data_IF_670235549522
#
_entry.id   IF_670235549522
#
_cell.length_a   1.000
_cell.length_b   1.000
_cell.length_c   1.000
_cell.angle_alpha   90.00
_cell.angle_beta   90.00
_cell.angle_gamma   90.00
#
_symmetry.space_group_name_H-M   'P 1'
#
loop_
_entity.id
_entity.type
_entity.pdbx_description
1 polymer ?
#
# COMPACT_ATOMS: atom_id res chain seq x y z
N UNK A 1 -16.76 -14.01 32.74
CA UNK A 1 -15.60 -13.51 31.63
C UNK A 1 -15.46 -12.47 31.16
N UNK A 2 -14.67 -11.94 31.13
CA UNK A 2 -14.41 -10.42 30.72
C UNK A 2 -15.08 -9.97 29.25
N UNK A 3 -16.01 -9.16 29.36
CA UNK A 3 -16.94 -8.60 28.22
C UNK A 3 -16.27 -8.48 27.11
N UNK A 4 -16.75 -8.98 25.96
CA UNK A 4 -16.14 -8.99 24.38
C UNK A 4 -15.36 -7.76 24.45
N UNK A 5 -15.63 -6.45 24.51
CA UNK A 5 -15.15 -5.20 24.43
C UNK A 5 -13.77 -4.82 24.84
N UNK A 6 -13.86 -5.32 26.49
CA UNK A 6 -12.53 -5.37 27.35
C UNK A 6 -11.54 -6.23 26.55
N UNK A 7 -11.64 -7.14 25.56
CA UNK A 7 -10.53 -8.02 24.78
C UNK A 7 -10.03 -7.49 23.99
N UNK A 8 -10.74 -5.74 23.27
CA UNK A 8 -10.80 -4.92 22.53
C UNK A 8 -9.91 -3.63 22.71
N UNK A 9 -9.62 -4.05 24.24
CA UNK A 9 -9.32 -2.90 24.58
C UNK A 9 -9.92 -1.59 24.93
N UNK A 10 -11.27 -1.69 24.90
CA UNK A 10 -12.59 -0.68 25.12
C UNK A 10 -12.78 -0.62 26.74
N UNK A 11 -12.46 0.38 27.19
CA UNK A 11 -12.90 1.36 28.50
C UNK A 11 -14.18 2.07 28.66
N UNK A 12 -14.85 1.05 29.27
CA UNK A 12 -16.35 1.48 29.06
C UNK A 12 -16.42 3.03 30.33
N UNK A 13 -15.35 3.46 30.98
CA UNK A 13 -15.03 4.43 31.68
C UNK A 13 -15.14 5.65 31.06
N UNK A 14 -14.08 5.48 29.75
CA UNK A 14 -13.60 7.08 29.67
C UNK A 14 -14.07 6.66 27.66
N UNK A 15 -14.64 5.71 27.11
CA UNK A 15 -14.42 5.32 26.19
C UNK A 15 -15.97 5.55 25.60
N UNK A 16 -16.77 5.59 24.39
CA UNK A 16 -18.33 6.04 23.84
C UNK A 16 -18.30 4.57 23.03
N UNK A 17 -19.03 3.66 22.88
CA UNK A 17 -19.59 2.95 21.64
C UNK A 17 -19.45 3.30 20.38
N UNK A 18 -20.70 4.38 20.71
CA UNK A 18 -21.11 5.02 19.32
C UNK A 18 -20.10 5.88 18.64
N UNK A 19 -19.11 6.56 19.70
CA UNK A 19 -18.15 7.20 18.83
C UNK A 19 -17.01 5.72 18.48
N UNK A 20 -16.32 4.92 18.85
CA UNK A 20 -16.12 3.79 18.31
C UNK A 20 -16.39 3.12 17.02
N UNK A 21 -17.52 2.87 16.93
CA UNK A 21 -18.59 2.73 15.81
C UNK A 21 -18.34 3.80 14.54
N UNK A 22 -18.44 4.82 15.23
CA UNK A 22 -18.21 6.18 13.88
C UNK A 22 -17.12 6.07 13.10
N UNK A 23 -16.21 6.18 14.13
CA UNK A 23 -14.84 6.27 13.59
C UNK A 23 -14.37 5.24 13.36
N UNK A 24 -14.81 3.79 13.13
CA UNK A 24 -14.59 2.54 12.31
C UNK A 24 -15.54 3.10 10.80
N UNK A 25 -16.78 3.54 10.82
CA UNK A 25 -17.17 3.55 9.66
C UNK A 25 -16.47 5.01 9.08
N UNK A 26 -15.80 5.37 9.56
CA UNK A 26 -15.12 6.80 8.63
C UNK A 26 -14.20 6.43 8.23
N UNK A 27 -12.93 5.30 9.07
CA UNK A 27 -11.81 4.51 8.36
C UNK A 27 -12.28 3.88 7.33
N UNK A 28 -13.59 2.96 7.22
CA UNK A 28 -13.66 1.96 6.44
C UNK A 28 -14.34 3.08 5.39
N UNK A 29 -14.82 3.93 5.27
CA UNK A 29 -15.17 4.95 3.77
C UNK A 29 -14.10 5.21 3.32
N UNK A 30 -12.76 5.81 4.61
CA UNK A 30 -11.56 6.73 3.73
C UNK A 30 -11.00 5.56 2.95
N UNK A 31 -10.90 4.64 3.61
CA UNK A 31 -10.13 3.61 2.77
C UNK A 31 -10.85 2.24 2.09
N UNK A 32 -12.16 2.38 1.68
CA UNK A 32 -12.94 1.32 0.77
C UNK A 32 -12.61 1.61 -0.96
N UNK A 33 -11.94 2.63 -1.21
CA UNK A 33 -11.50 2.95 -2.27
C UNK A 33 -10.54 1.56 -3.02
N UNK A 34 -10.03 0.65 -1.84
CA UNK A 34 -9.16 -0.02 -2.50
C UNK A 34 -9.28 -1.66 -2.90
N UNK A 35 -11.17 -1.79 -2.29
CA UNK A 35 -12.07 -2.90 -3.37
C UNK A 35 -12.04 -2.84 -4.34
N UNK A 36 -12.22 -1.25 -5.08
CA UNK A 36 -12.07 -1.04 -6.50
C UNK A 36 -10.43 -0.98 -7.26
N UNK A 37 -9.54 -0.32 -6.04
CA UNK A 37 -8.68 -0.23 -6.98
C UNK A 37 -7.16 -2.01 -6.85
N UNK A 38 -7.55 -2.35 -5.83
CA UNK A 38 -6.47 -3.54 -6.05
C UNK A 38 -7.01 -4.22 -6.94
N UNK A 39 -8.13 -4.64 -7.40
CA UNK A 39 -8.50 -5.38 -8.04
C UNK A 39 -8.27 -5.11 -9.80
N UNK A 40 -8.13 -3.66 -9.36
CA UNK A 40 -8.32 -2.74 -10.67
C UNK A 40 -6.79 -3.17 -11.19
N UNK A 41 -5.66 -2.94 -10.27
CA UNK A 41 -4.12 -3.23 -10.67
C UNK A 41 -3.85 -4.22 -10.53
N UNK A 42 -4.07 -5.49 -9.94
CA UNK A 42 -3.76 -7.09 -9.82
C UNK A 42 -4.33 -7.74 -11.17
N UNK A 43 -5.53 -7.57 -11.38
CA UNK A 43 -6.16 -8.06 -12.85
C UNK A 43 -5.26 -7.72 -14.22
N UNK A 44 -5.09 -7.08 -14.00
CA UNK A 44 -3.49 -6.53 -15.16
C UNK A 44 -3.03 -7.30 -15.39
N UNK A 45 -2.94 -8.25 -14.31
CA UNK A 45 -1.30 -9.74 -13.98
C UNK A 45 -2.39 -10.53 -15.00
N UNK A 46 -3.62 -10.59 -15.46
CA UNK A 46 -4.19 -11.74 -15.90
C UNK A 46 -5.34 -12.48 -14.92
N UNK A 47 -4.76 -12.33 -13.33
CA UNK A 47 -6.00 -12.52 -12.20
C UNK A 47 -7.19 -12.19 -12.41
N UNK A 48 -8.40 -13.15 -12.01
CA UNK A 48 -9.73 -13.07 -12.13
C UNK A 48 -10.20 -11.78 -11.54
N UNK A 49 -11.25 -10.80 -11.52
CA UNK A 49 -11.12 -9.53 -11.22
C UNK A 49 -11.89 -9.97 -9.77
N UNK A 50 -12.84 -10.86 -10.27
CA UNK A 50 -14.06 -10.81 -8.85
C UNK A 50 -13.48 -11.70 -7.60
N UNK A 51 -12.78 -12.84 -8.18
CA UNK A 51 -12.02 -13.37 -7.21
C UNK A 51 -11.06 -12.62 -6.02
N UNK A 52 -10.33 -11.47 -6.96
CA UNK A 52 -9.39 -10.74 -6.53
C UNK A 52 -10.13 -9.49 -5.57
N UNK A 53 -11.43 -9.15 -6.07
CA UNK A 53 -12.16 -8.50 -4.72
C UNK A 53 -12.39 -8.90 -3.76
N UNK A 54 -12.82 -10.18 -3.51
CA UNK A 54 -12.94 -11.46 -2.51
C UNK A 54 -11.49 -11.51 -1.83
N UNK A 55 -10.69 -11.55 -2.82
CA UNK A 55 -9.64 -11.82 -2.13
C UNK A 55 -9.04 -10.51 -0.80
N UNK A 56 -9.21 -9.71 -1.74
CA UNK A 56 -9.02 -8.49 -1.04
C UNK A 56 -9.90 -7.69 0.36
N UNK A 57 -11.52 -8.05 0.11
CA UNK A 57 -12.07 -8.26 1.14
C UNK A 57 -11.36 -8.94 2.40
N UNK A 58 -11.54 -10.08 2.09
CA UNK A 58 -11.06 -11.12 3.24
C UNK A 58 -10.34 -11.05 4.01
N UNK A 59 -8.99 -10.36 2.85
CA UNK A 59 -7.76 -10.09 3.35
C UNK A 59 -7.07 -8.85 4.11
N UNK A 60 -8.40 -8.60 4.27
CA UNK A 60 -8.76 -6.77 4.82
C UNK A 60 -9.22 -6.79 5.85
N UNK A 61 -10.18 -7.78 6.12
CA UNK A 61 -11.35 -8.26 7.18
C UNK A 61 -10.28 -8.87 8.45
N UNK A 62 -9.04 -9.95 7.51
CA UNK A 62 -8.42 -10.82 8.42
C UNK A 62 -7.73 -10.07 9.30
N UNK A 63 -6.92 -9.17 8.47
CA UNK A 63 -5.39 -8.68 8.92
C UNK A 63 -5.76 -7.33 9.96
N UNK A 64 -7.40 -6.49 9.48
CA UNK A 64 -7.89 -5.60 10.62
C UNK A 64 -8.29 -6.25 11.48
N UNK A 65 -8.97 -7.24 11.75
CA UNK A 65 -9.88 -8.07 12.70
C UNK A 65 -8.33 -8.37 13.85
N UNK A 66 -7.36 -9.28 13.24
CA UNK A 66 -6.04 -9.68 14.40
C UNK A 66 -5.53 -8.30 14.89
N UNK A 67 -5.12 -7.16 14.23
CA UNK A 67 -4.87 -5.79 14.58
C UNK A 67 -5.98 -5.57 16.09
N UNK A 68 -7.11 -5.76 15.63
CA UNK A 68 -8.12 -5.57 16.67
C UNK A 68 -7.98 -5.90 18.38
N UNK A 69 -7.67 -7.44 18.01
CA UNK A 69 -7.75 -8.17 18.74
C UNK A 69 -5.96 -8.34 19.39
N UNK A 70 -5.18 -8.17 18.56
CA UNK A 70 -3.72 -8.58 19.09
C UNK A 70 -3.51 -6.99 19.36
N UNK A 71 -3.12 -5.98 18.81
CA UNK A 71 -2.76 -4.58 19.19
C UNK A 71 -3.70 -3.62 19.96
N UNK A 72 -4.96 -3.88 19.46
CA UNK A 72 -6.37 -3.41 20.24
C UNK A 72 -5.87 -1.97 19.76
N UNK A 73 -5.35 -1.21 18.80
CA UNK A 73 -5.32 0.10 18.12
C UNK A 73 -6.32 0.11 17.30
N UNK A 74 -7.22 1.74 17.10
CA UNK A 74 -8.08 2.20 16.13
C UNK A 74 -7.54 1.93 14.60
N UNK A 75 -6.62 1.54 14.21
CA UNK A 75 -6.29 0.97 13.01
C UNK A 75 -6.96 0.33 12.10
N UNK A 76 -6.46 0.10 10.75
CA UNK A 76 -7.57 -0.46 9.62
C UNK A 76 -6.10 -1.15 8.78
N UNK A 77 -6.18 -2.12 8.79
CA UNK A 77 -5.04 -2.76 7.52
C UNK A 77 -5.66 -3.61 6.16
N UNK A 78 -4.78 -3.27 5.02
CA UNK A 78 -5.35 -3.69 3.73
C UNK A 78 -4.29 -3.69 3.07
N UNK A 79 -4.49 -4.39 1.65
CA UNK A 79 -3.63 -4.45 0.35
C UNK A 79 -2.99 -3.36 0.23
N UNK A 80 -1.27 -3.21 0.46
CA UNK A 80 -0.80 -1.86 0.56
C UNK A 80 -0.38 -1.59 -1.10
N UNK A 81 -1.19 -0.12 -1.49
CA UNK A 81 -0.81 0.19 -2.97
C UNK A 81 0.21 0.38 -3.57
N UNK A 82 1.37 0.69 -2.67
CA UNK A 82 2.81 0.85 -2.83
C UNK A 82 3.58 -0.83 -3.85
N UNK A 83 2.72 -1.62 -2.95
CA UNK A 83 3.55 -2.83 -3.07
C UNK A 83 2.41 -3.68 -4.13
N UNK A 84 1.08 -3.89 -4.32
CA UNK A 84 0.54 -3.23 -5.44
C UNK A 84 0.85 -3.76 -6.61
N UNK A 85 0.95 -2.47 -6.66
CA UNK A 85 1.89 -1.69 -8.16
C UNK A 85 3.24 -2.81 -8.51
N UNK A 86 3.61 -2.76 -7.36
CA UNK A 86 5.48 -3.35 -7.09
C UNK A 86 4.82 -4.98 -8.05
N UNK A 87 3.57 -5.45 -7.29
CA UNK A 87 3.22 -7.05 -8.17
C UNK A 87 2.98 -6.82 -9.43
N UNK A 88 2.04 -5.97 -9.91
CA UNK A 88 1.60 -6.04 -11.36
C UNK A 88 2.57 -5.61 -11.53
N UNK A 89 3.40 -4.54 -11.93
CA UNK A 89 4.19 -3.47 -12.66
C UNK A 89 6.02 -4.10 -12.45
N UNK A 90 5.97 -4.15 -11.43
CA UNK A 90 7.58 -4.77 -11.23
C UNK A 90 7.62 -6.19 -11.57
N UNK A 91 7.08 -7.32 -10.67
CA UNK A 91 7.26 -8.52 -10.73
C UNK A 91 6.79 -8.97 -12.38
N UNK A 92 5.44 -8.49 -12.21
CA UNK A 92 4.77 -9.37 -13.36
C UNK A 92 5.15 -8.42 -14.64
N UNK A 93 4.92 -7.35 -15.11
CA UNK A 93 4.86 -6.45 -16.13
C UNK A 93 6.35 -6.37 -16.87
N UNK A 94 7.16 -5.82 -15.56
CA UNK A 94 9.12 -5.23 -16.08
C UNK A 94 10.13 -6.80 -15.78
N UNK A 95 10.09 -7.64 -14.81
CA UNK A 95 10.70 -8.79 -14.78
C UNK A 95 10.13 -10.17 -15.39
N UNK A 96 8.51 -10.13 -15.78
CA UNK A 96 8.22 -11.35 -16.26
C UNK A 96 8.04 -12.12 -15.39
N UNK A 97 7.79 -12.27 -14.17
CA UNK A 97 7.30 -13.05 -13.58
C UNK A 97 6.10 -13.45 -13.95
N UNK A 98 5.40 -15.12 -13.87
CA UNK A 98 3.79 -14.77 -13.76
C UNK A 98 3.39 -14.40 -12.29
N UNK A 99 1.98 -14.69 -12.22
CA UNK A 99 0.91 -14.04 -10.74
C UNK A 99 0.95 -14.96 -10.08
N UNK A 100 1.66 -15.75 -10.52
CA UNK A 100 1.75 -17.53 -9.19
C UNK A 100 2.66 -17.00 -8.23
N UNK A 101 4.19 -16.55 -9.53
CA UNK A 101 5.43 -16.73 -8.92
C UNK A 101 5.61 -15.61 -7.93
N UNK A 102 5.02 -14.50 -8.37
CA UNK A 102 4.85 -13.49 -7.63
C UNK A 102 3.87 -13.10 -6.55
N UNK A 103 2.70 -14.51 -6.24
CA UNK A 103 2.48 -14.68 -4.85
C UNK A 103 2.72 -15.74 -4.24
N UNK A 104 3.76 -16.46 -4.82
CA UNK A 104 4.79 -17.33 -4.11
C UNK A 104 5.84 -16.04 -3.23
N UNK A 105 6.39 -15.07 -3.99
CA UNK A 105 7.24 -14.33 -3.29
C UNK A 105 6.76 -13.25 -2.56
N UNK A 106 5.50 -13.09 -2.33
CA UNK A 106 4.52 -12.41 -1.56
C UNK A 106 4.56 -13.31 -0.24
N UNK A 107 4.27 -14.56 -0.24
CA UNK A 107 4.24 -15.65 0.82
C UNK A 107 5.53 -16.22 1.41
N UNK A 108 6.27 -15.86 0.69
CA UNK A 108 7.88 -16.53 1.20
C UNK A 108 8.13 -14.62 2.40
N UNK A 109 7.98 -13.51 1.14
CA UNK A 109 8.16 -12.25 2.09
C UNK A 109 7.30 -12.30 3.42
N UNK A 110 6.13 -12.47 3.38
CA UNK A 110 5.48 -12.73 4.78
C UNK A 110 5.52 -13.75 5.83
N UNK A 111 6.25 -14.49 5.60
CA UNK A 111 7.05 -15.77 6.36
C UNK A 111 7.89 -15.21 6.72
N UNK A 112 8.82 -14.40 6.06
CA UNK A 112 10.28 -13.83 6.71
C UNK A 112 10.09 -12.75 7.52
N UNK A 113 8.61 -11.31 7.20
CA UNK A 113 8.59 -10.55 8.06
C UNK A 113 8.03 -11.25 9.51
N UNK A 114 6.91 -12.30 9.55
CA UNK A 114 6.54 -12.76 10.23
C UNK A 114 8.05 -13.18 11.68
N UNK A 115 8.65 -14.09 11.20
CA UNK A 115 10.10 -14.33 11.59
C UNK A 115 10.94 -13.35 12.13
N UNK A 116 11.20 -12.01 11.34
CA UNK A 116 11.96 -10.90 11.81
C UNK A 116 11.41 -10.41 12.84
N UNK A 117 9.70 -10.46 12.77
CA UNK A 117 8.80 -9.88 14.02
C UNK A 117 8.89 -10.09 15.16
N UNK A 118 8.87 -11.78 15.22
CA UNK A 118 8.88 -12.73 15.95
C UNK A 118 10.10 -12.51 16.86
N UNK A 119 11.00 -12.39 16.42
CA UNK A 119 12.34 -12.31 17.00
C UNK A 119 13.00 -10.43 17.20
N UNK A 120 12.64 -9.88 16.89
CA UNK A 120 12.50 -8.27 17.13
C UNK A 120 13.83 -7.65 16.18
N UNK A 121 14.04 -8.47 15.42
CA UNK A 121 15.13 -8.00 14.63
C UNK A 121 15.18 -6.96 13.94
N UNK A 122 13.75 -6.69 14.05
CA UNK A 122 13.24 -5.21 13.18
C UNK A 122 14.32 -4.04 13.25
N UNK A 123 13.92 -3.93 14.84
CA UNK A 123 15.34 -2.53 15.11
C UNK A 123 16.58 -1.95 14.59
N UNK A 124 17.01 -3.37 14.09
CA UNK A 124 18.62 -3.81 13.49
C UNK A 124 18.35 -3.17 11.98
N UNK A 125 17.13 -3.26 11.21
CA UNK A 125 16.58 -3.13 10.54
C UNK A 125 16.62 -1.75 9.91
N UNK A 126 15.82 -1.62 10.47
CA UNK A 126 15.00 -0.24 10.90
C UNK A 126 16.49 0.96 10.64
N UNK A 127 17.07 0.99 11.87
CA UNK A 127 18.63 1.83 12.05
C UNK A 127 19.31 1.42 11.27
N UNK A 128 19.24 0.73 9.97
CA UNK A 128 20.20 0.05 9.10
C UNK A 128 20.11 1.17 8.21
N UNK A 129 18.69 1.71 7.64
CA UNK A 129 18.86 2.69 6.60
C UNK A 129 18.75 4.72 6.73
N UNK A 130 19.09 5.18 6.79
CA UNK A 130 19.27 6.35 7.04
C UNK A 130 18.12 7.57 6.62
N UNK A 131 17.77 8.14 7.77
CA UNK A 131 15.86 8.52 7.53
C UNK A 131 15.60 9.28 6.17
N UNK A 132 16.68 10.34 6.37
CA UNK A 132 16.52 10.60 4.68
C UNK A 132 15.81 10.10 3.35
N UNK A 133 16.43 8.79 3.38
CA UNK A 133 16.50 7.66 2.78
C UNK A 133 15.07 7.10 2.57
N UNK A 134 14.85 7.04 3.77
CA UNK A 134 13.43 6.67 4.41
C UNK A 134 12.10 7.27 3.80
N UNK A 135 12.24 8.70 3.77
CA UNK A 135 11.48 9.59 3.42
C UNK A 135 11.35 9.27 1.69
N UNK A 136 12.26 9.75 0.94
CA UNK A 136 12.50 9.20 -0.29
C UNK A 136 12.11 8.15 -0.94
N UNK A 137 12.08 7.30 -0.08
CA UNK A 137 11.73 5.86 -0.79
C UNK A 137 9.88 6.29 -0.73
N UNK A 138 9.15 6.61 0.76
CA UNK A 138 8.04 6.93 1.11
C UNK A 138 7.13 7.88 -0.57
N UNK A 139 8.03 8.78 -0.51
CA UNK A 139 7.70 9.98 -1.35
C UNK A 139 7.89 9.40 -2.95
N UNK A 140 8.69 8.69 -2.92
CA UNK A 140 9.32 7.67 -4.41
C UNK A 140 8.10 7.25 -4.89
N UNK A 141 7.78 6.16 -4.33
CA UNK A 141 6.36 5.36 -4.07
C UNK A 141 5.34 5.87 -4.28
N UNK A 142 5.24 7.08 -3.77
CA UNK A 142 4.06 7.82 -3.66
C UNK A 142 3.96 8.52 -5.30
N UNK A 143 5.19 8.78 -5.92
CA UNK A 143 4.90 9.45 -7.17
C UNK A 143 4.73 8.72 -8.19
N UNK A 144 5.68 6.93 -7.74
CA UNK A 144 5.24 6.05 -9.19
C UNK A 144 3.42 5.64 -8.88
N UNK A 145 2.87 5.62 -8.03
CA UNK A 145 1.81 5.60 -7.64
C UNK A 145 0.57 6.38 -8.37
N UNK A 146 0.88 7.80 -8.35
CA UNK A 146 0.47 8.77 -9.17
C UNK A 146 1.15 8.76 -10.44
N UNK A 147 1.85 8.48 -11.00
CA UNK A 147 2.31 8.14 -12.45
C UNK A 147 1.72 7.15 -13.05
N UNK A 148 1.57 5.58 -12.20
CA UNK A 148 0.95 4.68 -12.54
C UNK A 148 -0.66 4.84 -12.84
N UNK A 149 -1.75 5.96 -11.73
CA UNK A 149 -2.61 6.21 -12.04
C UNK A 149 -2.88 7.17 -13.33
N UNK A 150 -1.96 7.96 -13.28
CA UNK A 150 -2.18 9.07 -15.10
C UNK A 150 -1.67 8.01 -16.29
N UNK A 151 -1.17 6.81 -16.27
CA UNK A 151 -1.16 5.92 -17.04
C UNK A 151 -2.15 5.14 -17.49
N UNK A 152 -2.61 4.48 -16.27
CA UNK A 152 -3.99 3.59 -16.44
C UNK A 152 -4.69 4.94 -16.79
N UNK A 153 -5.37 5.95 -16.77
CA UNK A 153 -6.10 7.09 -17.67
C UNK A 153 -5.71 7.18 -18.49
N UNK A 154 -4.83 6.75 -19.40
CA UNK A 154 -4.59 7.12 -20.23
C UNK A 154 -3.82 8.64 -20.96
N UNK A 155 -3.38 9.32 -19.64
CA UNK A 155 -3.49 10.76 -19.66
C UNK A 155 -1.95 10.61 -19.69
N UNK A 156 -1.18 9.71 -19.75
CA UNK A 156 0.52 9.74 -19.90
C UNK A 156 0.41 8.30 -20.50
N UNK A 157 1.04 8.85 -21.76
CA UNK A 157 1.52 7.30 -22.58
C UNK A 157 2.65 6.99 -23.39
N UNK A 158 3.56 6.28 -23.93
CA UNK A 158 4.56 5.65 -24.19
C UNK A 158 4.64 6.87 -25.72
N UNK A 159 5.40 7.37 -25.81
CA UNK A 159 5.91 8.08 -27.44
C UNK A 159 7.15 7.88 -27.41
N UNK A 160 7.65 7.50 -28.79
CA UNK A 160 8.54 7.14 -29.30
C UNK A 160 9.04 9.03 -29.44
N UNK A 161 10.34 8.71 -29.12
CA UNK A 161 11.53 9.73 -29.08
C UNK A 161 11.39 10.70 -27.66
N UNK A 162 10.59 10.66 -26.97
CA UNK A 162 10.48 10.85 -25.78
C UNK A 162 10.13 10.15 -24.62
N UNK A 163 9.99 8.95 -24.59
CA UNK A 163 9.41 7.56 -23.89
C UNK A 163 8.22 8.01 -23.33
N UNK A 164 7.57 9.25 -22.71
CA UNK A 164 6.41 9.48 -21.97
C UNK A 164 5.83 10.53 -22.80
N UNK A 165 4.68 10.83 -23.33
CA UNK A 165 4.04 12.13 -23.56
C UNK A 165 2.64 12.09 -23.25
N UNK A 166 1.87 13.51 -23.55
CA UNK A 166 0.35 13.31 -23.21
C UNK A 166 -0.60 12.71 -23.86
N UNK A 167 -1.41 11.93 -23.38
CA UNK A 167 -2.35 10.81 -24.52
C UNK A 167 -3.30 11.83 -25.17
N UNK A 168 -4.03 11.32 -26.13
CA UNK A 168 -5.12 11.90 -26.65
C UNK A 168 -6.29 11.82 -25.88
N UNK A 169 -7.26 12.65 -26.01
CA UNK A 169 -7.89 13.10 -25.26
C UNK A 169 -9.34 11.94 -25.55
N UNK A 170 -9.59 10.92 -25.02
CA UNK A 170 -10.61 9.50 -25.41
C UNK A 170 -11.75 9.93 -24.32
N UNK A 171 -12.69 9.44 -24.28
CA UNK A 171 -14.01 9.13 -23.09
C UNK A 171 -13.08 8.70 -21.98
N UNK A 172 -12.11 7.66 -22.00
CA UNK A 172 -11.26 7.39 -20.82
C UNK A 172 -10.54 8.45 -20.30
N UNK A 173 -10.00 8.91 -21.16
CA UNK A 173 -8.81 9.67 -20.37
C UNK A 173 -9.42 11.30 -19.77
N UNK A 174 -10.97 11.43 -20.62
CA UNK A 174 -11.62 12.06 -20.12
C UNK A 174 -11.94 11.71 -18.90
N UNK A 175 -12.42 10.71 -18.51
CA UNK A 175 -13.47 10.29 -17.24
C UNK A 175 -11.82 10.08 -15.89
N UNK A 176 -10.78 10.19 -16.84
CA UNK A 176 -9.67 10.27 -15.76
C UNK A 176 -9.37 11.28 -15.10
N UNK A 177 -9.39 12.52 -15.67
CA UNK A 177 -8.98 13.79 -15.47
C UNK A 177 -9.98 14.21 -14.39
N UNK A 178 -11.44 13.64 -15.08
CA UNK A 178 -13.20 14.00 -14.27
C UNK A 178 -12.97 13.73 -12.52
N UNK A 179 -12.15 12.02 -12.80
CA UNK A 179 -12.16 11.42 -11.52
C UNK A 179 -10.58 12.04 -10.52
N UNK A 180 -10.31 12.51 -10.91
CA UNK A 180 -8.96 12.97 -10.52
C UNK A 180 -9.07 14.50 -9.98
N UNK A 181 -10.04 15.44 -10.81
CA UNK A 181 -10.77 16.86 -10.16
C UNK A 181 -11.45 16.14 -9.67
N UNK A 182 -12.42 15.84 -9.70
CA UNK A 182 -13.48 15.65 -8.40
C UNK A 182 -12.76 14.93 -6.89
N UNK A 183 -11.98 14.35 -6.77
CA UNK A 183 -11.47 13.47 -5.81
C UNK A 183 -10.62 14.46 -5.17
N UNK A 184 -9.78 15.51 -6.10
CA UNK A 184 -9.24 16.53 -5.91
C UNK A 184 -9.76 17.48 -5.03
N UNK A 185 -10.99 18.01 -5.24
CA UNK A 185 -11.79 18.89 -5.30
C UNK A 185 -12.32 18.70 -3.60
N UNK A 186 -13.09 17.12 -3.67
CA UNK A 186 -13.49 16.91 -2.49
C UNK A 186 -12.63 16.53 -1.47
N UNK A 187 -11.33 16.13 -1.60
CA UNK A 187 -10.31 16.16 -0.32
C UNK A 187 -9.87 18.10 0.07
N UNK A 188 -9.66 18.59 -0.92
CA UNK A 188 -9.27 20.05 -0.55
C UNK A 188 -10.45 20.62 0.08
N UNK A 189 -11.97 20.39 0.05
CA UNK A 189 -13.03 20.71 0.79
C UNK A 189 -13.00 19.46 2.06
N UNK A 190 -11.87 18.91 2.29
CA UNK A 190 -12.49 18.15 3.58
C UNK A 190 -13.61 17.20 3.92
N UNK A 191 -13.59 16.58 2.94
CA UNK A 191 -14.87 15.92 2.53
C UNK A 191 -14.18 14.56 2.97
N UNK A 192 -14.65 13.82 4.46
CA UNK A 192 -14.38 12.17 4.66
C UNK A 192 -14.62 11.36 3.69
N UNK A 193 -13.74 10.35 3.08
CA UNK A 193 -13.76 9.55 2.16
C UNK A 193 -13.62 10.20 0.77
N UNK A 194 -13.28 10.85 0.38
CA UNK A 194 -12.81 11.66 -0.85
C UNK A 194 -12.75 11.31 -1.77
N UNK A 195 -11.64 9.81 -1.50
CA UNK A 195 -11.28 8.93 -2.67
C UNK A 195 -12.35 8.74 -3.10
N UNK A 196 -13.19 7.56 -2.57
CA UNK A 196 -14.23 6.51 -2.34
C UNK A 196 -15.42 7.19 -3.26
N UNK A 197 -15.85 8.44 -3.07
CA UNK A 197 -16.87 9.36 -3.66
C UNK A 197 -16.28 10.05 -4.89
N UNK A 198 -15.39 10.54 -4.94
CA UNK A 198 -14.61 10.72 -5.98
C UNK A 198 -14.60 9.41 -7.44
N UNK A 199 -14.15 8.52 -7.03
CA UNK A 199 -14.85 7.37 -7.35
C UNK A 199 -15.94 6.57 -8.40
N UNK A 200 -16.74 6.77 -7.56
CA UNK A 200 -18.21 6.99 -6.95
C UNK A 200 -19.25 7.53 -8.68
N UNK A 201 -18.39 8.55 -8.15
CA UNK A 201 -18.91 10.18 -8.96
C UNK A 201 -18.57 9.90 -10.17
N UNK A 202 -17.07 9.66 -10.48
CA UNK A 202 -17.00 9.05 -11.47
C UNK A 202 -17.37 7.87 -12.30
N UNK A 203 -17.54 6.83 -11.61
CA UNK A 203 -18.54 5.95 -12.66
C UNK A 203 -19.87 5.85 -12.23
N UNK A 204 -20.72 7.14 -12.19
CA UNK A 204 -21.70 7.16 -12.78
C UNK A 204 -21.67 7.91 -13.94
N UNK A 205 -20.52 9.42 -13.58
CA UNK A 205 -20.32 10.10 -15.17
C UNK A 205 -19.47 9.04 -16.17
N UNK A 206 -19.27 7.86 -15.81
CA UNK A 206 -18.82 6.88 -16.73
C UNK A 206 -20.13 6.09 -17.39
N UNK A 207 -21.28 6.32 -17.30
CA UNK A 207 -21.97 5.33 -17.65
C UNK A 207 -22.61 6.64 -18.94
N UNK A 208 -22.57 7.63 -19.27
CA UNK A 208 -23.37 8.35 -20.20
C UNK A 208 -22.07 8.67 -21.27
N UNK A 209 -20.92 8.33 -21.01
CA UNK A 209 -19.55 8.30 -21.63
C UNK A 209 -19.38 7.04 -22.77
N UNK A 210 -19.75 5.64 -22.01
CA UNK A 210 -19.84 4.52 -22.55
C UNK A 210 -18.74 3.95 -22.26
N UNK A 211 -18.13 4.64 -20.99
CA UNK A 211 -16.52 3.99 -20.26
C UNK A 211 -17.26 3.13 -19.15
N UNK A 212 -18.44 3.12 -18.40
CA UNK A 212 -18.61 2.44 -17.02
C UNK A 212 -19.95 1.83 -18.17
N UNK A 213 -19.64 0.34 -18.42
CA UNK A 213 -20.96 -0.51 -18.96
C UNK A 213 -21.74 -1.03 -17.95
N UNK A 214 -22.88 -1.40 -17.63
CA UNK A 214 -23.71 -1.89 -16.91
C UNK A 214 -24.48 -3.54 -17.46
N UNK A 215 -23.95 -4.31 -16.87
CA UNK A 215 -24.30 -5.60 -18.06
C UNK A 215 -25.64 -5.41 -17.63
N UNK A 216 -25.83 -6.78 -18.59
CA UNK A 216 -27.73 -6.80 -18.72
C UNK A 216 -27.87 -7.75 -17.13
N UNK A 217 -29.11 -7.61 -16.51
CA UNK A 217 -29.38 -8.06 -15.54
C UNK A 217 -29.03 -7.52 -13.99
N UNK A 218 -27.80 -7.02 -13.85
CA UNK A 218 -27.24 -6.48 -13.03
C UNK A 218 -27.73 -5.87 -11.94
N UNK A 219 -27.42 -6.99 -10.99
CA UNK A 219 -27.66 -6.51 -9.50
C UNK A 219 -27.11 -5.77 -8.36
N UNK A 220 -27.38 -4.83 -7.48
CA UNK A 220 -26.40 -3.95 -6.85
C UNK A 220 -25.85 -5.24 -5.50
N UNK A 221 -26.45 -6.55 -5.15
CA UNK A 221 -26.51 -7.19 -4.07
C UNK A 221 -25.79 -8.45 -5.08
N UNK A 222 -24.99 -9.32 -4.72
CA UNK A 222 -24.89 -10.97 -5.11
C UNK A 222 -23.84 -11.89 -3.89
N UNK A 223 -24.06 -12.85 -3.99
CA UNK A 223 -23.19 -13.99 -3.26
C UNK A 223 -21.96 -12.91 -3.26
N UNK A 224 -20.89 -13.91 -2.53
CA UNK A 224 -19.22 -13.67 -3.00
C UNK A 224 -18.61 -14.02 -3.81
N UNK A 225 -18.08 -13.49 -4.78
CA UNK A 225 -17.58 -14.05 -5.61
C UNK A 225 -16.74 -15.20 -5.55
N UNK A 226 -15.84 -16.16 -5.86
CA UNK A 226 -15.39 -17.85 -6.30
C UNK A 226 -13.40 -17.15 -5.96
N UNK A 227 -13.34 -17.20 -4.99
CA UNK A 227 -12.26 -17.07 -4.88
C UNK A 227 -11.32 -18.03 -5.75
N UNK A 228 -11.77 -19.55 -5.32
CA UNK A 228 -11.06 -20.74 -5.94
C UNK A 228 -10.04 -20.40 -7.36
N UNK A 229 -10.10 -19.72 -8.11
CA UNK A 229 -9.45 -19.54 -9.40
C UNK A 229 -7.61 -18.59 -9.06
N UNK A 230 -7.53 -17.95 -7.79
CA UNK A 230 -6.23 -17.68 -7.28
C UNK A 230 -5.84 -18.23 -5.86
N UNK A 231 -6.45 -18.82 -5.17
CA UNK A 231 -6.25 -19.41 -3.53
C UNK A 231 -5.51 -20.09 -3.87
N UNK A 232 -4.36 -19.99 -3.28
CA UNK A 232 -2.90 -20.63 -3.16
C UNK A 232 -2.34 -20.99 -4.27
N UNK A 233 -2.80 -20.33 -5.50
CA UNK A 233 -2.35 -20.86 -6.33
C UNK A 233 -0.40 -20.29 -6.56
N UNK A 234 0.42 -21.08 -6.32
CA UNK A 234 1.79 -20.81 -6.07
C UNK A 234 2.77 -21.43 -7.34
N UNK A 235 3.38 -20.64 -8.05
CA UNK A 235 4.55 -21.46 -8.74
C UNK A 235 6.02 -21.05 -8.03
N UNK A 236 6.55 -22.01 -7.77
CA UNK A 236 8.12 -21.96 -7.41
C UNK A 236 9.12 -22.50 -8.39
N UNK A 237 8.70 -22.77 -9.83
CA UNK A 237 9.84 -23.47 -10.67
C UNK A 237 10.50 -21.94 -10.72
N UNK A 238 11.59 -22.06 -10.95
CA UNK A 238 13.13 -21.27 -11.09
C UNK A 238 12.92 -20.21 -9.90
N UNK A 239 12.59 -20.78 -8.93
CA UNK A 239 12.16 -19.44 -7.88
C UNK A 239 13.45 -19.53 -7.20
N UNK A 240 14.61 -20.62 -6.58
CA UNK A 240 16.01 -20.02 -5.92
C UNK A 240 16.62 -19.41 -6.44
N UNK A 241 16.96 -18.63 -6.98
CA UNK A 241 17.89 -17.98 -7.68
C UNK A 241 18.11 -16.11 -6.82
N UNK A 242 19.66 -16.20 -7.11
CA UNK A 242 19.74 -14.80 -6.66
C UNK A 242 19.01 -13.41 -6.64
N UNK A 243 18.27 -13.45 -8.06
CA UNK A 243 17.20 -11.79 -8.35
C UNK A 243 16.12 -12.41 -7.53
N UNK A 244 15.40 -13.44 -7.58
CA UNK A 244 14.24 -13.96 -6.59
C UNK A 244 14.38 -13.17 -5.36
N UNK A 245 15.80 -13.70 -4.13
CA UNK A 245 16.29 -13.83 -3.29
C UNK A 245 16.19 -12.09 -2.96
N UNK A 246 16.70 -11.14 -3.84
CA UNK A 246 17.28 -10.07 -3.43
C UNK A 246 15.87 -8.83 -3.93
N UNK A 247 14.58 -9.80 -4.76
CA UNK A 247 13.29 -8.89 -5.05
C UNK A 247 12.47 -8.58 -3.51
N UNK A 248 12.44 -10.35 -3.30
CA UNK A 248 12.02 -10.60 -1.72
C UNK A 248 12.52 -10.14 -0.79
N UNK A 249 13.96 -9.37 -1.13
CA UNK A 249 14.42 -8.53 0.41
C UNK A 249 14.06 -7.25 0.18
N UNK A 250 13.94 -6.38 -1.18
CA UNK A 250 13.52 -5.00 -1.31
C UNK A 250 12.26 -4.93 -0.74
N UNK A 251 11.55 -6.29 -1.26
CA UNK A 251 9.67 -5.99 -0.95
C UNK A 251 9.29 -5.71 0.47
N UNK A 252 10.81 -6.81 1.40
CA UNK A 252 10.94 -6.68 2.47
C UNK A 252 10.95 -5.63 3.40
N UNK A 253 11.99 -4.82 2.79
CA UNK A 253 12.22 -3.54 3.23
C UNK A 253 11.17 -2.29 3.16
N UNK A 254 11.10 -2.53 1.61
CA UNK A 254 9.30 -1.42 1.33
C UNK A 254 8.59 -1.67 2.47
N UNK A 255 7.91 -3.15 2.78
CA UNK A 255 6.85 -3.36 3.70
C UNK A 255 7.08 -2.99 5.06
N UNK A 256 8.66 -3.31 5.40
CA UNK A 256 8.50 -2.36 6.95
C UNK A 256 8.77 -1.11 7.01
N UNK A 257 9.31 -0.30 6.30
CA UNK A 257 8.90 0.84 6.34
C UNK A 257 7.98 1.60 5.93
N UNK A 258 7.18 1.13 5.21
CA UNK A 258 5.64 1.34 4.95
C UNK A 258 4.79 1.31 6.08
N UNK A 259 4.58 0.24 6.82
CA UNK A 259 4.23 -0.12 8.37
C UNK A 259 4.90 0.88 9.14
N UNK A 260 6.09 0.99 9.56
CA UNK A 260 6.29 1.50 10.65
C UNK A 260 6.23 2.66 10.29
N UNK A 261 6.48 3.65 8.91
CA UNK A 261 6.16 4.97 8.80
C UNK A 261 4.65 5.31 8.96
N UNK A 262 4.10 4.52 8.80
CA UNK A 262 2.08 4.67 9.10
C UNK A 262 2.00 4.25 10.37
N UNK A 263 2.39 3.89 11.43
CA UNK A 263 2.13 3.71 12.71
C UNK A 263 2.71 4.39 13.55
N UNK A 264 4.11 4.99 13.46
CA UNK A 264 4.27 6.44 14.08
C UNK A 264 3.63 7.19 13.53
N UNK A 265 2.89 7.79 12.54
CA UNK A 265 2.62 8.57 12.43
C UNK A 265 0.97 8.82 12.98
N UNK A 266 0.42 7.56 12.69
CA UNK A 266 -0.93 7.02 13.48
C UNK A 266 -0.89 7.31 15.18
N UNK A 267 0.19 6.90 15.42
CA UNK A 267 0.52 6.88 17.39
C UNK A 267 0.40 8.19 17.59
N UNK A 268 1.49 8.92 16.47
CA UNK A 268 1.45 10.72 17.16
C UNK A 268 -0.10 11.09 17.14
N UNK A 269 -1.17 10.72 16.29
CA UNK A 269 -1.99 11.17 15.75
C UNK A 269 -2.89 10.90 16.67
N UNK A 270 -3.07 10.15 17.75
CA UNK A 270 -3.75 9.29 18.90
C UNK A 270 -3.03 9.74 19.93
N UNK A 271 -2.21 10.75 20.24
CA UNK A 271 -1.53 10.66 21.15
C UNK A 271 -1.09 9.42 22.15
N UNK A 272 -0.80 8.49 21.56
CA UNK A 272 -0.66 7.42 22.61
C UNK A 272 1.20 6.84 22.20
N UNK A 273 1.64 8.02 21.88
CA UNK A 273 3.26 7.94 22.09
C UNK A 273 3.98 7.90 23.43
N UNK A 274 4.55 7.30 24.10
CA UNK A 274 5.25 7.41 25.30
C UNK A 274 6.14 8.23 25.48
N UNK A 275 6.32 9.12 26.77
CA UNK A 275 7.10 10.12 26.87
C UNK A 275 8.32 9.81 26.41
N UNK A 276 9.56 8.40 26.50
CA UNK A 276 10.48 8.18 25.93
C UNK A 276 10.53 7.69 23.80
N UNK A 277 9.58 8.13 23.12
CA UNK A 277 9.07 8.14 21.95
C UNK A 277 8.30 6.93 21.65
N UNK A 278 8.58 5.88 22.32
CA UNK A 278 8.34 4.29 22.29
C UNK A 278 6.86 4.30 21.91
N UNK A 279 5.99 3.44 20.98
CA UNK A 279 4.79 3.14 20.77
C UNK A 279 4.43 1.93 20.99
N UNK A 280 3.04 1.59 22.24
CA UNK A 280 2.70 0.69 22.63
C UNK A 280 2.01 -0.51 21.55
N UNK A 281 2.54 -1.75 21.86
CA UNK A 281 2.10 -2.43 21.02
C UNK A 281 2.32 -2.85 19.39
N UNK A 282 3.21 -1.88 18.89
CA UNK A 282 3.97 -1.83 17.78
C UNK A 282 4.17 -3.39 17.44
N UNK A 283 5.03 -4.13 18.07
CA UNK A 283 5.09 -5.52 17.74
C UNK A 283 3.84 -6.16 17.36
N UNK A 284 2.60 -6.21 18.62
CA UNK A 284 1.62 -6.75 17.95
C UNK A 284 0.91 -6.28 16.69
N UNK A 285 1.04 -5.00 16.52
CA UNK A 285 0.60 -4.11 15.18
C UNK A 285 1.45 -5.18 13.99
N UNK A 286 2.83 -4.85 14.12
CA UNK A 286 3.38 -5.36 13.18
C UNK A 286 3.01 -7.33 12.42
N UNK A 287 3.01 -7.65 13.82
CA UNK A 287 2.84 -8.95 14.07
C UNK A 287 1.43 -9.42 12.86
N UNK A 288 -0.08 -8.36 13.03
CA UNK A 288 -1.12 -9.14 12.74
C UNK A 288 -1.01 -8.65 10.76
N UNK A 289 0.39 -7.14 10.86
CA UNK A 289 0.57 -7.16 9.23
C UNK A 289 0.95 -8.39 8.76
N UNK A 290 1.82 -8.77 9.33
CA UNK A 290 3.02 -10.16 8.83
C UNK A 290 1.97 -11.24 8.49
N UNK A 291 1.18 -11.60 9.70
CA UNK A 291 0.07 -12.44 9.65
C UNK A 291 -0.97 -12.48 8.61
N UNK A 292 -1.21 -10.91 8.34
CA UNK A 292 -2.25 -10.52 7.36
C UNK A 292 -1.92 -10.60 5.70
N UNK A 293 -0.46 -10.61 5.58
CA UNK A 293 0.52 -10.36 4.09
C UNK A 293 0.62 -11.77 3.93
N UNK A 294 1.06 -13.06 4.82
CA UNK A 294 0.89 -14.50 4.77
C UNK A 294 -0.48 -14.83 4.25
N UNK A 295 -1.36 -15.01 4.92
CA UNK A 295 -2.93 -15.24 4.37
C UNK A 295 -3.41 -14.41 3.65
N UNK A 296 -2.54 -12.98 3.12
CA UNK A 296 -3.60 -12.48 1.80
C UNK A 296 -2.81 -12.98 0.66
N UNK A 297 -1.36 -13.21 0.86
CA UNK A 297 -0.55 -14.08 -0.16
C UNK A 297 -1.72 -15.26 -0.70
N UNK A 298 -2.27 -15.95 0.52
CA UNK A 298 -2.53 -17.68 0.26
C UNK A 298 -4.24 -17.17 0.00
N UNK A 299 -4.57 -16.04 0.13
CA UNK A 299 -6.16 -15.54 -0.48
C UNK A 299 -5.35 -14.92 -1.82
N UNK A 300 -4.30 -14.39 -2.25
CA UNK A 300 -4.23 -14.25 -3.64
C UNK A 300 -4.19 -12.93 -4.14
N UNK A 301 -4.49 -12.30 -2.93
CA UNK A 301 -3.58 -10.70 -2.57
C UNK A 301 -2.23 -10.52 -2.81
N UNK A 302 -1.96 -9.14 -2.36
CA UNK A 302 -0.68 -8.37 -2.08
C UNK A 302 -0.44 -8.61 -0.73
N UNK A 303 0.82 -7.98 -0.34
CA UNK A 303 1.49 -7.40 1.11
C UNK A 303 0.27 -6.57 1.41
N UNK A 304 0.25 -6.96 2.90
CA UNK A 304 -0.93 -6.30 3.40
C UNK A 304 0.05 -5.35 4.58
N UNK A 305 -0.47 -4.01 4.69
CA UNK A 305 -0.16 -2.91 5.59
C UNK A 305 -1.29 -2.36 6.10
N UNK A 306 -0.61 -1.61 7.16
CA UNK A 306 -1.32 -0.33 8.37
C UNK A 306 -1.79 0.98 7.53
N UNK A 307 -3.36 1.24 7.29
CA UNK A 307 -3.68 1.91 6.69
C UNK A 307 -3.17 3.37 7.04
N UNK A 308 -2.80 4.71 6.73
CA UNK A 308 -2.72 5.98 7.22
C UNK A 308 -4.20 6.46 7.15
N UNK A 309 -5.18 6.43 6.62
CA UNK A 309 -6.42 6.83 6.32
C UNK A 309 -7.15 6.18 7.23
N UNK A 310 -6.48 5.67 8.51
CA UNK A 310 -7.37 5.29 10.04
C UNK A 310 -7.06 6.83 10.67
N UNK A 311 -6.34 7.34 10.13
CA UNK A 311 -6.38 8.66 10.63
C UNK A 311 -7.97 9.63 11.03
N UNK A 312 -8.52 9.16 10.17
CA UNK A 312 -10.28 9.62 9.78
C UNK A 312 -10.81 9.08 11.11
N UNK A 313 -10.41 7.87 11.28
CA UNK A 313 -11.31 7.99 12.51
C UNK A 313 -10.54 8.04 13.84
N UNK A 314 -9.45 8.29 14.21
CA UNK A 314 -9.07 8.49 14.79
C UNK A 314 -9.39 9.98 15.57
N UNK A 315 -9.54 10.76 14.40
CA UNK A 315 -9.94 12.06 14.03
C UNK A 315 -11.60 12.52 15.05
N UNK A 316 -12.31 11.30 14.62
CA UNK A 316 -13.33 11.02 15.13
C UNK A 316 -13.40 10.58 16.64
N UNK A 317 -12.33 10.54 16.84
CA UNK A 317 -12.21 9.78 18.64
C UNK A 317 -12.27 7.94 18.66
N UNK A 318 -11.89 7.52 17.76
CA UNK A 318 -11.65 5.90 17.92
C UNK A 318 -10.27 6.14 18.73
N UNK A 319 -9.97 5.41 19.50
CA UNK A 319 -9.35 4.61 20.51
C UNK A 319 -8.99 3.22 20.58
N UNK A 320 -9.86 2.64 20.31
CA UNK A 320 -9.37 1.07 20.68
C UNK A 320 -9.75 -0.07 19.58
N UNK A 321 -9.59 -0.83 19.91
CA UNK A 321 -9.75 -2.29 18.99
C UNK A 321 -11.00 -2.24 18.22
N UNK A 322 -12.38 -1.71 19.14
CA UNK A 322 -13.70 -1.55 18.74
C UNK A 322 -13.76 -0.89 17.36
N UNK A 323 -12.74 -0.04 17.25
CA UNK A 323 -13.12 1.10 15.87
C UNK A 323 -12.42 -0.06 14.58
N UNK A 324 -11.27 -0.86 14.88
CA UNK A 324 -10.51 -1.41 14.04
C UNK A 324 -11.60 -2.79 13.92
N UNK A 325 -12.29 -3.86 14.89
CA UNK A 325 -13.36 -4.68 14.69
C UNK A 325 -14.79 -4.15 13.75
N UNK A 326 -14.72 -2.98 14.61
CA UNK A 326 -16.37 -2.75 13.17
C UNK A 326 -15.56 -2.53 11.62
N UNK A 327 -14.27 -1.60 11.27
CA UNK A 327 -13.89 -2.00 10.37
C UNK A 327 -13.57 -3.02 9.36
N UNK A 328 -13.20 -4.10 10.21
CA UNK A 328 -13.57 -5.48 9.60
C UNK A 328 -14.21 -6.19 9.40
N UNK A 329 -15.07 -5.84 10.42
CA UNK A 329 -16.51 -6.28 9.95
C UNK A 329 -17.57 -6.08 8.44
N UNK A 330 -17.24 -3.90 8.25
CA UNK A 330 -17.54 -3.45 7.10
C UNK A 330 -16.67 -4.23 5.81
N UNK A 331 -15.70 -4.66 5.95
CA UNK A 331 -15.35 -5.39 4.91
C UNK A 331 -15.40 -6.62 4.43
N UNK A 332 -15.85 -6.97 5.25
CA UNK A 332 -16.97 -8.69 5.57
C UNK A 332 -18.05 -8.50 4.78
N UNK A 333 -19.07 -6.94 5.06
CA UNK A 333 -20.18 -6.91 4.15
C UNK A 333 -19.47 -6.13 3.02
N UNK A 334 -19.44 -5.79 3.02
CA UNK A 334 -18.95 -5.62 1.21
C UNK A 334 -18.54 -6.56 0.30
N UNK A 335 -18.59 -8.08 0.70
CA UNK A 335 -18.72 -9.42 -0.38
C UNK A 335 -19.88 -9.17 -0.75
N UNK A 336 -21.23 -9.01 -0.09
CA UNK A 336 -22.50 -8.37 -0.74
C UNK A 336 -22.81 -7.56 -2.11
N UNK A 337 -22.16 -6.92 -1.62
CA UNK A 337 -22.44 -5.54 -2.41
C UNK A 337 -20.83 -5.47 -3.71
N UNK A 338 -20.23 -6.64 -3.90
CA UNK A 338 -19.11 -6.77 -5.05
C UNK A 338 -19.33 -6.23 -5.97
N UNK A 339 -21.15 -6.55 -7.16
CA UNK A 339 -20.71 -5.87 -8.41
C UNK A 339 -20.72 -4.36 -8.18
N UNK A 340 -21.17 -3.68 -7.16
CA UNK A 340 -21.18 -2.19 -7.37
C UNK A 340 -19.50 -1.76 -7.60
N UNK A 341 -18.43 -2.65 -6.83
CA UNK A 341 -17.17 -2.36 -7.12
C UNK A 341 -16.53 -2.86 -8.43
N UNK A 342 -17.11 -3.78 -8.54
CA UNK A 342 -16.72 -4.91 -10.06
C UNK A 342 -17.21 -3.52 -11.35
N UNK A 343 -18.40 -3.53 -11.37
CA UNK A 343 -18.27 -2.17 -12.12
C UNK A 343 -17.47 -0.69 -12.44
N UNK A 344 -17.16 -0.45 -11.19
CA UNK A 344 -15.99 0.48 -11.11
C UNK A 344 -14.63 0.52 -12.67
N UNK A 345 -14.66 1.09 -13.51
CA UNK A 345 -13.71 1.11 -14.89
C UNK A 345 -12.15 1.80 -14.26
N UNK A 346 -11.60 1.28 -14.59
CA UNK A 346 -9.91 1.72 -14.40
C UNK A 346 -9.58 2.89 -14.77
N UNK A 347 -10.46 3.96 -15.36
CA UNK A 347 -10.11 5.33 -15.45
C UNK A 347 -10.86 6.08 -14.21
N UNK A 348 -11.89 5.93 -13.61
CA UNK A 348 -12.60 5.59 -12.74
C UNK A 348 -11.63 6.02 -11.01
N UNK A 349 -10.29 4.61 -11.16
CA UNK A 349 -9.84 4.65 -9.85
C UNK A 349 -8.25 5.61 -10.31
N UNK A 350 -8.09 5.96 -11.07
CA UNK A 350 -6.81 6.95 -11.54
C UNK A 350 -6.94 8.46 -10.38
N UNK A 351 -8.38 8.82 -10.19
CA UNK A 351 -8.01 10.15 -9.13
C UNK A 351 -7.64 9.38 -7.71
N UNK A 352 -7.80 8.32 -7.23
CA UNK A 352 -7.49 7.85 -5.93
C UNK A 352 -5.99 7.35 -6.32
N UNK A 353 -5.48 6.83 -7.70
CA UNK A 353 -3.92 6.23 -7.15
C UNK A 353 -3.21 7.97 -6.89
N UNK A 354 -3.70 8.81 -8.12
CA UNK A 354 -2.99 9.73 -8.81
C UNK A 354 -3.37 10.92 -6.98
N UNK A 355 -4.17 10.83 -5.84
CA UNK A 355 -4.22 11.47 -4.80
C UNK A 355 -3.75 10.96 -3.77
N UNK A 356 -3.21 9.54 -3.48
CA UNK A 356 -2.53 8.66 -2.72
C UNK A 356 -1.15 9.17 -3.31
N UNK A 357 -0.60 8.96 -4.43
CA UNK A 357 0.65 10.19 -4.34
C UNK A 357 1.04 10.85 -3.60
N UNK A 358 0.08 11.93 -4.05
CA UNK A 358 0.34 13.23 -3.35
C UNK A 358 -0.18 13.53 -1.65
N UNK A 359 -1.07 12.48 -0.94
CA UNK A 359 -1.02 12.15 0.16
C UNK A 359 0.68 11.69 0.76
N UNK A 360 1.32 10.84 0.17
CA UNK A 360 2.59 10.09 0.03
C UNK A 360 3.77 11.07 0.40
N UNK A 361 3.54 12.28 -0.88
CA UNK A 361 4.71 13.37 -0.86
C UNK A 361 4.61 14.15 0.67
N UNK A 362 4.12 14.03 1.34
CA UNK A 362 4.24 15.02 2.60
C UNK A 362 5.69 14.29 3.77
N UNK A 363 6.15 13.14 2.85
CA UNK A 363 7.07 12.65 3.20
C UNK A 363 8.64 13.50 2.70
N UNK A 364 8.14 14.46 2.25
CA UNK A 364 9.57 15.03 1.42
C UNK A 364 9.42 16.51 2.41
N UNK A 365 8.50 16.82 3.11
CA UNK A 365 8.78 18.15 3.87
C UNK A 365 9.80 17.86 4.98
N UNK A 366 9.82 16.06 5.46
CA UNK A 366 11.23 15.78 6.47
C UNK A 366 12.55 15.32 5.56
N UNK A 367 12.33 15.61 4.43
CA UNK A 367 14.07 15.71 3.69
C UNK A 367 14.52 16.44 4.33
N UNK A 368 15.80 16.00 4.87
CA UNK A 368 17.38 17.34 4.86
C UNK A 368 17.66 17.66 3.51
N UNK A 369 17.46 18.63 2.42
CA UNK A 369 17.90 18.67 1.46
C UNK A 369 19.21 19.75 1.59
N UNK A 370 19.74 20.14 2.89
CA UNK A 370 20.75 21.17 3.01
C UNK A 370 22.09 20.40 2.40
N UNK A 371 22.10 19.34 2.55
CA UNK A 371 23.46 18.28 2.74
C UNK A 371 23.16 17.70 1.27
N UNK A 372 24.46 17.59 0.19
CA UNK A 372 23.93 17.35 -0.77
C UNK A 372 24.23 15.78 -0.89
N UNK A 373 25.34 15.09 0.17
CA UNK A 373 25.16 13.57 0.79
C UNK A 373 23.95 13.02 1.28
N UNK A 374 23.30 13.89 1.40
CA UNK A 374 22.05 13.02 1.97
C UNK A 374 20.49 13.32 0.04
N UNK A 375 20.58 14.77 0.22
CA UNK A 375 19.34 15.19 -0.63
C UNK A 375 20.23 14.20 -2.16
N UNK A 376 21.22 14.13 -2.45
CA UNK A 376 21.23 13.26 -3.68
C UNK A 376 20.97 12.12 -4.52
N UNK A 377 21.16 10.93 -3.50
CA UNK A 377 20.54 9.73 -3.01
C UNK A 377 19.32 9.68 -3.03
N UNK A 378 18.69 10.90 -1.84
CA UNK A 378 17.33 10.87 -1.80
C UNK A 378 16.62 11.14 -3.35
N UNK A 379 17.28 12.43 -4.13
CA UNK A 379 16.55 12.94 -5.29
C UNK A 379 16.53 11.57 -6.52
N UNK A 380 18.00 10.87 -6.22
CA UNK A 380 18.11 9.53 -6.97
C UNK A 380 16.73 8.49 -6.78
N UNK A 381 16.63 8.61 -5.63
CA UNK A 381 15.51 7.32 -4.91
C UNK A 381 14.44 7.58 -5.69
N UNK A 382 13.85 9.14 -5.92
CA UNK A 382 12.33 8.76 -6.23
C UNK A 382 12.68 9.53 -7.73
N UNK A 383 13.57 9.81 -7.96
CA UNK A 383 13.61 10.26 -9.73
C UNK A 383 13.58 8.45 -10.64
N UNK A 384 13.98 7.92 -10.11
CA UNK A 384 14.54 6.50 -10.72
C UNK A 384 12.93 5.27 -10.77
N UNK A 385 12.69 5.70 -9.29
CA UNK A 385 10.89 4.88 -9.35
C UNK A 385 10.42 5.28 -10.32
N UNK A 386 10.17 6.85 -10.29
CA UNK A 386 9.22 6.92 -11.45
C UNK A 386 9.56 6.37 -12.79
N UNK A 387 10.60 7.15 -13.75
CA UNK A 387 11.56 6.56 -14.64
C UNK A 387 12.05 5.48 -15.32
N UNK A 388 12.31 4.48 -14.12
CA UNK A 388 12.23 3.14 -14.48
C UNK A 388 11.25 1.94 -14.57
N UNK A 389 9.72 3.39 -13.81
CA UNK A 389 8.63 1.91 -13.55
C UNK A 389 9.18 1.39 -12.55
N UNK A 390 9.96 1.22 -11.61
CA UNK A 390 10.36 0.10 -11.12
C UNK A 390 10.67 1.15 -9.80
N UNK A 391 9.99 0.74 -8.42
CA UNK A 391 10.76 0.54 -7.09
C UNK A 391 11.79 0.09 -6.28
N UNK A 392 11.73 -1.21 -6.39
CA UNK A 392 13.38 -1.86 -6.12
C UNK A 392 14.30 -1.16 -6.94
N UNK A 393 14.50 -0.87 -8.45
CA UNK A 393 15.54 -0.04 -8.93
C UNK A 393 15.65 1.16 -8.40
N UNK A 394 14.72 2.09 -7.77
CA UNK A 394 15.06 2.86 -7.44
C UNK A 394 15.25 3.05 -5.92
N UNK A 395 15.02 2.38 -5.42
CA UNK A 395 15.94 1.89 -4.15
C UNK A 395 16.83 1.50 -3.86
N UNK A 396 17.89 0.67 -4.77
CA UNK A 396 18.91 0.05 -5.28
C UNK A 396 19.72 1.15 -5.66
N UNK A 397 19.55 2.51 -6.88
CA UNK A 397 20.26 3.45 -6.92
C UNK A 397 20.53 4.15 -5.61
N UNK A 398 19.40 4.73 -5.14
CA UNK A 398 19.18 5.02 -4.03
C UNK A 398 19.89 4.89 -2.75
N UNK A 399 20.68 3.92 -2.44
CA UNK A 399 20.95 2.87 -1.76
C UNK A 399 22.76 3.06 -1.97
N UNK A 400 23.08 2.60 -3.54
CA UNK A 400 24.38 2.62 -4.10
C UNK A 400 25.11 3.70 -3.99
N UNK A 401 23.99 5.52 -4.74
CA UNK A 401 24.48 6.91 -4.46
C UNK A 401 24.99 7.14 -2.73
N UNK A 402 23.94 6.85 -1.83
CA UNK A 402 23.89 6.84 -0.84
C UNK A 402 25.39 6.68 0.07
N UNK A 403 25.65 5.37 -0.42
CA UNK A 403 26.90 4.57 -0.44
C UNK A 403 28.54 5.16 -0.80
N UNK A 404 27.92 5.38 -1.95
CA UNK A 404 28.71 5.97 -2.74
C UNK A 404 29.83 7.42 -2.75
N UNK A 405 28.75 7.96 -1.91
CA UNK A 405 29.22 9.62 -1.83
C UNK A 405 29.36 9.51 -0.18
N UNK A 406 29.21 8.64 0.76
CA UNK A 406 29.47 8.87 1.66
C UNK A 406 31.10 8.40 2.07
N UNK A 407 31.01 7.21 1.08
CA UNK A 407 32.62 6.92 0.63
C UNK A 407 33.88 8.07 0.28
N UNK A 408 33.03 8.44 -1.13
CA UNK A 408 33.89 9.59 -1.39
C UNK A 408 33.98 10.96 -0.50
N UNK A 409 33.17 11.27 0.17
CA UNK A 409 33.03 12.38 1.50
C UNK A 409 33.72 12.34 2.16
N UNK A 410 34.78 10.81 2.45
CA UNK A 410 35.22 10.63 3.66
C UNK A 410 34.06 10.49 5.02
N UNK A 411 33.32 10.41 4.94
CA UNK A 411 31.66 10.06 6.21
C UNK A 411 31.77 9.00 5.77
N UNK A 412 32.35 7.81 6.12
CA UNK A 412 32.31 6.12 6.16
C UNK A 412 32.01 5.67 7.78
N UNK A 413 32.07 6.86 8.40
CA UNK A 413 31.11 6.45 9.75
C UNK A 413 29.95 6.48 9.87
N UNK A 414 28.99 7.37 8.93
CA UNK A 414 27.64 7.38 9.22
C UNK A 414 27.14 5.92 8.33
N UNK A 415 28.17 4.79 7.83
CA UNK A 415 27.65 3.78 6.76
C UNK A 415 27.65 2.31 7.97
N UNK A 416 26.99 1.77 7.74
CA UNK A 416 26.84 0.73 8.72
C UNK A 416 26.70 -0.80 7.85
N UNK A 417 27.08 -1.44 8.47
CA UNK A 417 27.21 -2.81 7.34
C UNK A 417 26.44 -3.45 7.36
N UNK A 418 25.09 -3.10 7.63
CA UNK A 418 23.81 -3.66 7.03
C UNK A 418 23.73 -3.34 5.03
N UNK A 419 24.25 -1.45 5.38
CA UNK A 419 23.75 -0.74 4.13
C UNK A 419 24.78 -1.39 2.82
N UNK A 420 26.27 -1.03 3.81
CA UNK A 420 27.50 -1.56 2.66
C UNK A 420 26.78 -3.21 2.55
N UNK A 421 26.30 -3.85 2.73
CA UNK A 421 26.09 -5.36 2.46
C UNK A 421 25.23 -5.42 1.31
N UNK A 422 24.35 -4.62 1.71
CA UNK A 422 23.39 -4.55 0.79
C UNK A 422 23.55 -3.64 -0.83
N UNK A 423 24.28 -2.74 -0.46
CA UNK A 423 25.49 -2.09 -1.79
C UNK A 423 25.44 -2.68 -2.45
N UNK A 424 26.69 -3.98 -1.92
CA UNK A 424 27.55 -4.94 -2.59
C UNK A 424 26.53 -5.88 -3.42
N UNK A 425 25.39 -6.49 -2.87
CA UNK A 425 24.28 -7.47 -3.29
C UNK A 425 23.86 -6.86 -4.33
N UNK A 426 23.61 -5.23 -4.42
CA UNK A 426 22.85 -5.11 -5.59
C UNK A 426 24.33 -4.74 -6.60
N UNK A 427 24.88 -4.10 -6.26
CA UNK A 427 26.43 -4.00 -7.58
C UNK A 427 26.15 -5.70 -7.80
N UNK A 428 26.58 -6.44 -7.31
CA UNK A 428 26.04 -7.83 -8.02
C UNK A 428 24.91 -7.50 -8.73
N UNK A 429 23.77 -7.87 -8.23
CA UNK A 429 22.90 -7.92 -9.22
C UNK A 429 22.43 -7.04 -10.69
N UNK A 430 23.34 -6.05 -10.57
CA UNK A 430 23.56 -4.92 -12.10
C UNK A 430 24.33 -5.22 -12.65
N UNK A 431 25.61 -6.20 -12.14
CA UNK A 431 26.84 -6.69 -13.15
C UNK A 431 26.14 -8.27 -13.53
N UNK A 432 25.29 -8.66 -13.04
CA UNK A 432 25.44 -10.19 -13.69
C UNK A 432 23.76 -10.51 -13.85
N UNK A 433 22.56 -9.38 -14.08
CA UNK A 433 21.89 -8.90 -15.07
C UNK A 433 21.97 -8.27 -16.03
#
# INVERSE_FOLDING_TARGET
MKPFTQLLGFDTKNMKMKTELIAGATTFLTMSYILAVNPAILSSTGMDKGALFTATALSAAIATLLLAFMAKLPFAQAPSMGLNAFFAYTLCQAMGYSWEQALAIMLIEGLVFLLITFFNVRELILDSIPKNLRYAISAGIGMFIAFIGLKNAGIIVAKEGTFVGLGAFTPESTLGIIAILLSGILMARNVKGSLFYGIIAATIIGIPMGVTMIPDGWLPVSAPQDISPIFCHFDFNGFFNIKTLLVIFSLLIVNIFDTIGTLVGLAEKTGIVQPDGSIPRVKEAMMSDAIGTTCGAMLGSSTITTYIESASGIAEGGRSGVTSAFVGILFLLSLLVSPIFLLIPGAATSGALVLVGVLMLDSVKKLDLSDVSESFPAFITMITMVLCYSIADGICLGILSYVILKLCVGRWKQLNITLVTLAILFIINFVFN
#
